data_IF_541412108922
#
_entry.id   IF_541412108922
#
_cell.length_a   1.000
_cell.length_b   1.000
_cell.length_c   1.000
_cell.angle_alpha   90.00
_cell.angle_beta   90.00
_cell.angle_gamma   90.00
#
_symmetry.space_group_name_H-M   'P 1'
#
loop_
_entity.id
_entity.type
_entity.pdbx_description
1 polymer ?
#
# COMPACT_ATOMS: atom_id res chain seq x y z
N UNK A 1 -85.98 20.25 2.41
CA UNK A 1 -85.45 18.83 3.57
C UNK A 1 -84.16 19.03 3.80
N UNK A 2 -83.71 18.87 4.84
CA UNK A 2 -82.11 18.74 4.76
C UNK A 2 -81.63 17.50 5.13
N UNK A 3 -80.23 17.43 4.26
CA UNK A 3 -79.17 16.22 4.68
C UNK A 3 -78.19 16.89 5.07
N UNK A 4 -77.68 16.63 6.19
CA UNK A 4 -76.05 16.61 6.81
C UNK A 4 -75.65 15.26 6.68
N UNK A 5 -74.86 16.19 6.25
CA UNK A 5 -73.06 14.53 6.37
C UNK A 5 -72.62 15.19 7.30
N UNK A 6 -71.79 14.67 7.98
CA UNK A 6 -70.77 15.19 9.29
C UNK A 6 -69.76 14.28 8.16
N UNK A 7 -68.53 14.93 8.17
CA UNK A 7 -67.34 14.09 7.66
C UNK A 7 -65.88 14.49 8.79
N UNK A 8 -66.17 13.45 9.63
CA UNK A 8 -64.77 13.22 10.75
C UNK A 8 -63.53 13.46 9.91
N UNK A 9 -62.64 14.35 9.62
CA UNK A 9 -60.88 14.41 9.57
C UNK A 9 -60.41 13.86 10.09
N UNK A 10 -60.14 12.79 10.56
CA UNK A 10 -59.00 12.02 10.68
C UNK A 10 -57.73 12.10 10.63
N UNK A 11 -57.14 13.26 11.67
CA UNK A 11 -55.54 13.79 11.89
C UNK A 11 -54.74 12.65 11.68
N UNK A 12 -53.80 12.30 10.36
CA UNK A 12 -53.15 10.98 10.54
C UNK A 12 -51.67 12.04 11.32
N UNK A 13 -51.06 11.76 12.04
CA UNK A 13 -49.70 11.93 12.87
C UNK A 13 -48.90 10.98 12.28
N UNK A 14 -47.98 12.02 11.12
CA UNK A 14 -46.90 11.40 10.17
C UNK A 14 -45.57 11.51 11.50
N UNK A 15 -44.95 10.26 11.65
CA UNK A 15 -43.98 9.71 12.32
C UNK A 15 -42.58 10.80 11.78
N UNK A 16 -41.89 11.25 12.40
CA UNK A 16 -40.76 11.66 11.70
C UNK A 16 -39.53 10.45 11.56
N UNK A 17 -38.74 10.53 10.29
CA UNK A 17 -37.67 9.58 10.19
C UNK A 17 -36.83 9.29 11.32
N UNK A 18 -36.46 8.11 11.84
CA UNK A 18 -35.23 8.03 13.26
C UNK A 18 -34.15 8.09 11.81
N UNK A 19 -33.32 8.97 12.60
CA UNK A 19 -31.98 9.06 12.12
C UNK A 19 -31.01 7.72 12.17
N UNK A 20 -30.35 7.22 11.17
CA UNK A 20 -29.17 5.89 11.50
C UNK A 20 -28.52 5.93 12.13
N UNK A 21 -28.37 5.23 13.27
CA UNK A 21 -27.73 5.05 14.44
C UNK A 21 -26.22 5.08 13.60
N UNK A 22 -25.37 5.67 14.14
CA UNK A 22 -23.97 6.10 13.98
C UNK A 22 -23.36 4.96 14.54
N UNK A 23 -23.13 3.84 13.92
CA UNK A 23 -21.92 2.83 13.67
C UNK A 23 -20.98 3.15 14.29
N UNK A 24 -20.48 2.66 15.49
CA UNK A 24 -19.18 3.16 15.83
C UNK A 24 -17.90 2.36 15.24
N UNK A 25 -17.45 2.73 14.11
CA UNK A 25 -16.51 1.93 13.86
C UNK A 25 -15.11 1.65 14.74
N UNK A 26 -15.36 0.85 15.61
CA UNK A 26 -14.41 0.31 16.61
C UNK A 26 -12.91 0.08 16.00
N UNK A 27 -12.21 0.93 16.41
CA UNK A 27 -10.57 1.60 16.42
C UNK A 27 -9.63 0.50 16.93
N UNK A 28 -10.23 -1.00 16.57
CA UNK A 28 -9.30 -2.03 17.02
C UNK A 28 -7.62 -1.61 16.11
N UNK A 29 -6.85 -1.71 16.75
CA UNK A 29 -5.94 -1.06 16.20
C UNK A 29 -5.04 -2.19 15.51
N UNK A 30 -4.48 -2.74 13.95
CA UNK A 30 -4.50 -4.22 13.53
C UNK A 30 -3.84 -4.75 14.00
N UNK A 31 -3.46 -6.12 14.70
CA UNK A 31 -2.68 -7.06 15.66
C UNK A 31 -1.55 -7.54 14.56
N UNK A 32 -0.35 -6.76 14.34
CA UNK A 32 0.79 -6.73 13.97
C UNK A 32 0.92 -8.82 13.72
N UNK A 33 1.40 -8.74 12.68
CA UNK A 33 2.08 -10.60 12.17
C UNK A 33 3.69 -10.59 12.12
N UNK A 34 4.08 -11.24 12.29
CA UNK A 34 5.22 -11.55 12.28
C UNK A 34 5.62 -12.04 10.77
N UNK A 35 6.73 -11.78 9.91
CA UNK A 35 6.61 -12.08 8.27
C UNK A 35 6.28 -13.25 8.60
N UNK A 36 6.39 -13.86 7.25
CA UNK A 36 6.62 -15.69 6.99
C UNK A 36 8.21 -15.20 6.42
N UNK A 37 9.34 -16.50 6.58
CA UNK A 37 10.44 -16.86 6.35
C UNK A 37 10.81 -17.06 4.98
N UNK A 38 11.61 -16.98 3.90
CA UNK A 38 11.94 -17.32 2.63
C UNK A 38 13.38 -16.69 2.47
N UNK A 39 13.91 -17.46 0.78
CA UNK A 39 14.95 -16.39 0.50
C UNK A 39 14.13 -15.82 -0.89
N UNK A 40 14.42 -14.63 -1.08
CA UNK A 40 14.23 -13.68 -1.94
C UNK A 40 14.61 -14.26 -3.50
N UNK A 41 14.55 -14.22 -4.48
CA UNK A 41 15.16 -14.62 -5.76
C UNK A 41 16.66 -13.97 -6.14
N UNK A 42 17.28 -15.18 -6.75
CA UNK A 42 18.78 -14.77 -6.64
C UNK A 42 18.81 -13.61 -8.02
N UNK A 43 17.97 -12.72 -8.67
CA UNK A 43 18.11 -11.85 -9.35
C UNK A 43 19.39 -10.74 -8.88
N UNK A 44 19.82 -10.23 -9.85
CA UNK A 44 21.25 -9.22 -9.46
C UNK A 44 20.80 -7.83 -9.75
N UNK A 45 21.12 -7.24 -8.63
CA UNK A 45 21.49 -5.67 -8.51
C UNK A 45 21.32 -5.23 -9.97
N UNK A 46 20.12 -4.26 -10.14
CA UNK A 46 20.34 -3.28 -11.64
C UNK A 46 19.39 -2.34 -11.62
N UNK A 47 19.72 -1.22 -11.80
CA UNK A 47 18.66 -0.39 -12.16
C UNK A 47 17.70 0.36 -13.05
N UNK A 48 16.56 0.96 -13.13
CA UNK A 48 16.01 1.35 -14.15
C UNK A 48 14.77 0.03 -14.56
N UNK A 49 13.73 0.89 -15.30
CA UNK A 49 12.41 -0.43 -15.52
C UNK A 49 12.37 -1.27 -15.99
N UNK A 50 13.52 -1.42 -17.10
CA UNK A 50 13.80 -2.86 -17.98
C UNK A 50 14.35 -3.87 -16.77
N UNK A 51 15.24 -4.22 -15.92
CA UNK A 51 15.55 -4.86 -15.01
C UNK A 51 14.37 -5.67 -13.64
N UNK A 52 13.42 -4.54 -13.70
CA UNK A 52 12.08 -5.08 -12.69
C UNK A 52 11.25 -5.72 -13.53
N UNK A 53 10.96 -5.40 -14.65
CA UNK A 53 9.91 -6.18 -15.62
C UNK A 53 10.34 -7.37 -16.00
N UNK A 54 11.88 -7.46 -16.12
CA UNK A 54 12.71 -8.80 -17.01
C UNK A 54 12.38 -9.75 -14.81
N UNK A 55 12.82 -9.56 -14.00
CA UNK A 55 12.46 -9.78 -12.61
C UNK A 55 11.25 -10.34 -12.59
N UNK A 56 10.25 -9.04 -12.86
CA UNK A 56 8.87 -9.99 -12.37
C UNK A 56 8.32 -11.00 -13.23
N UNK A 57 8.91 -11.00 -14.60
CA UNK A 57 8.55 -11.77 -15.95
C UNK A 57 9.22 -12.99 -15.43
N UNK A 58 10.47 -13.36 -14.39
CA UNK A 58 10.78 -14.45 -14.40
C UNK A 58 10.34 -15.29 -13.13
N UNK A 59 9.23 -14.46 -12.61
CA UNK A 59 8.80 -15.28 -11.52
C UNK A 59 7.97 -16.09 -11.68
N UNK A 60 7.77 -17.18 -10.63
CA UNK A 60 6.61 -18.29 -11.36
C UNK A 60 5.02 -17.63 -10.81
N UNK A 61 4.20 -18.54 -11.11
CA UNK A 61 2.63 -17.84 -10.89
C UNK A 61 2.24 -18.88 -9.34
N UNK A 62 1.60 -17.56 -8.79
CA UNK A 62 0.54 -16.97 -8.77
C UNK A 62 1.66 -15.49 -8.36
N UNK A 63 2.45 -15.36 -8.04
CA UNK A 63 3.80 -14.10 -7.78
C UNK A 63 4.04 -13.92 -8.75
N UNK A 64 4.01 -14.16 -9.69
CA UNK A 64 3.85 -13.04 -10.49
C UNK A 64 2.74 -12.38 -11.02
N UNK A 65 2.18 -12.63 -11.30
CA UNK A 65 0.61 -12.27 -11.34
C UNK A 65 0.38 -10.63 -10.31
N UNK A 66 0.62 -11.39 -8.63
CA UNK A 66 0.69 -10.11 -7.72
C UNK A 66 1.62 -9.23 -8.26
N UNK A 67 3.30 -9.26 -8.22
CA UNK A 67 4.10 -8.32 -8.54
C UNK A 67 3.79 -7.77 -9.65
N UNK A 68 3.27 -7.64 -11.02
CA UNK A 68 2.72 -7.21 -12.01
C UNK A 68 1.82 -6.32 -11.46
N UNK A 69 0.61 -6.85 -10.70
CA UNK A 69 -0.63 -5.73 -10.18
C UNK A 69 0.02 -4.98 -9.17
N UNK A 70 1.26 -4.82 -8.49
CA UNK A 70 1.67 -4.28 -7.32
C UNK A 70 2.63 -3.40 -8.19
N UNK A 71 3.09 -3.78 -9.74
CA UNK A 71 4.04 -2.89 -10.48
C UNK A 71 3.18 -1.85 -11.12
N UNK A 72 2.04 -2.17 -11.55
CA UNK A 72 0.91 -1.22 -12.33
C UNK A 72 0.37 -0.30 -11.19
N UNK A 73 0.20 -0.70 -10.39
CA UNK A 73 -0.38 0.01 -9.23
C UNK A 73 0.45 1.46 -8.22
N UNK A 74 1.72 1.25 -8.69
CA UNK A 74 2.69 1.96 -8.45
C UNK A 74 2.97 3.01 -9.61
N UNK A 75 3.00 2.47 -10.76
CA UNK A 75 2.98 2.72 -12.05
C UNK A 75 2.09 4.45 -12.04
N UNK A 76 0.56 3.93 -11.70
CA UNK A 76 -0.80 4.52 -11.33
C UNK A 76 -0.51 5.72 -10.57
N UNK A 77 0.19 4.90 -9.59
CA UNK A 77 -0.21 5.84 -8.16
C UNK A 77 1.18 7.00 -7.48
N UNK A 78 2.28 6.76 -8.67
CA UNK A 78 3.30 7.62 -8.04
C UNK A 78 3.94 8.45 -9.23
N UNK A 79 3.56 9.69 -9.46
CA UNK A 79 4.16 10.36 -10.02
C UNK A 79 5.69 10.02 -10.23
N UNK A 80 6.72 9.90 -11.53
CA UNK A 80 8.10 9.85 -11.23
C UNK A 80 8.84 8.45 -10.60
N UNK A 81 7.79 7.79 -10.70
CA UNK A 81 8.53 6.47 -10.28
C UNK A 81 9.69 5.90 -10.56
N UNK A 82 10.97 5.42 -10.09
CA UNK A 82 12.20 4.91 -10.38
C UNK A 82 12.12 3.67 -9.51
N UNK A 83 12.20 2.41 -10.32
CA UNK A 83 12.65 1.17 -10.06
C UNK A 83 14.15 0.84 -10.17
N UNK A 84 14.17 -0.52 -9.38
CA UNK A 84 15.82 -0.66 -9.37
C UNK A 84 14.88 -2.25 -8.66
N UNK A 85 16.12 -3.39 -9.22
CA UNK A 85 16.08 -4.33 -8.41
C UNK A 85 17.59 -4.72 -7.25
N UNK A 86 17.26 -4.67 -6.20
CA UNK A 86 18.40 -5.11 -4.73
C UNK A 86 17.70 -5.73 -4.45
N UNK A 87 18.79 -7.01 -3.84
CA UNK A 87 18.22 -8.15 -2.94
C UNK A 87 17.63 -8.92 -3.30
N UNK A 88 17.46 -9.63 -4.60
CA UNK A 88 16.48 -10.25 -5.41
C UNK A 88 15.02 -9.74 -5.36
N UNK A 89 14.88 -8.50 -5.11
CA UNK A 89 13.74 -7.67 -4.87
C UNK A 89 12.83 -6.72 -5.93
N UNK A 90 11.92 -6.16 -6.28
CA UNK A 90 12.03 -5.20 -6.93
C UNK A 90 11.74 -3.78 -6.00
N UNK A 91 12.71 -3.10 -6.30
CA UNK A 91 11.85 -1.45 -5.08
C UNK A 91 11.77 -0.63 -5.72
N UNK A 92 10.93 0.26 -5.46
CA UNK A 92 10.10 1.56 -5.96
C UNK A 92 10.66 2.49 -5.17
N UNK A 93 11.04 3.61 -6.20
CA UNK A 93 10.82 4.68 -5.17
C UNK A 93 10.88 6.04 -6.15
N UNK A 94 10.62 7.67 -5.58
CA UNK A 94 10.60 8.63 -6.16
C UNK A 94 11.75 10.06 -5.68
N UNK A 95 12.39 10.84 -6.53
CA UNK A 95 13.41 11.51 -5.93
C UNK A 95 14.65 11.39 -5.52
N UNK A 96 14.67 10.09 -6.22
CA UNK A 96 16.27 9.27 -5.66
C UNK A 96 16.33 8.50 -4.25
N UNK A 97 15.28 8.51 -3.88
CA UNK A 97 14.43 7.63 -2.38
C UNK A 97 13.80 6.54 -2.76
N UNK A 98 13.56 5.16 -1.72
CA UNK A 98 13.13 4.41 -2.21
C UNK A 98 12.02 4.35 -0.95
N UNK A 99 10.81 4.06 -1.01
CA UNK A 99 9.67 4.16 -0.53
C UNK A 99 9.42 2.08 0.13
N UNK A 100 9.00 1.47 -0.74
CA UNK A 100 8.79 0.55 -0.49
C UNK A 100 9.34 -0.58 -1.51
N UNK A 101 9.24 -2.28 -1.43
CA UNK A 101 9.72 -3.62 -2.01
C UNK A 101 8.80 -4.05 -2.49
N UNK A 102 8.91 -4.66 -3.55
CA UNK A 102 7.90 -5.98 -3.45
C UNK A 102 8.90 -7.14 -4.82
N UNK A 103 8.87 -7.84 -3.31
CA UNK A 103 9.61 -9.77 -3.36
C UNK A 103 9.02 -10.97 -3.47
N UNK A 104 9.21 -11.74 -4.50
CA UNK A 104 8.43 -12.70 -4.28
C UNK A 104 9.51 -14.28 -3.49
N UNK A 105 8.47 -14.84 -2.65
CA UNK A 105 9.30 -15.64 -1.76
C UNK A 105 8.92 -17.31 -2.31
N UNK A 106 8.76 -18.60 -1.95
CA UNK A 106 8.31 -19.67 -1.73
C UNK A 106 7.00 -19.76 -1.07
N UNK A 107 5.68 -19.25 -1.84
CA UNK A 107 4.46 -19.22 -1.56
C UNK A 107 3.57 -18.07 -1.19
N UNK A 108 4.30 -17.23 -1.30
CA UNK A 108 4.01 -15.80 -0.92
C UNK A 108 5.06 -14.33 -1.73
N UNK A 109 4.46 -13.55 -1.86
CA UNK A 109 5.10 -12.02 -2.29
C UNK A 109 4.91 -11.10 -1.01
N UNK A 110 5.94 -10.55 -0.72
CA UNK A 110 6.26 -9.84 0.37
C UNK A 110 5.87 -8.14 -0.61
N UNK A 111 5.23 -7.13 0.32
CA UNK A 111 5.71 -5.78 -0.22
C UNK A 111 5.51 -5.04 1.27
N UNK A 112 6.82 -4.43 1.24
CA UNK A 112 7.70 -4.05 2.23
C UNK A 112 7.63 -2.39 2.13
N UNK A 113 6.90 -1.90 3.08
CA UNK A 113 7.31 -0.20 3.46
C UNK A 113 8.57 -0.02 4.35
N UNK A 114 9.39 0.73 3.76
CA UNK A 114 10.67 0.79 4.16
C UNK A 114 10.18 2.07 5.45
N UNK A 115 10.07 2.74 5.70
CA UNK A 115 9.05 3.54 6.99
C UNK A 115 7.68 3.30 6.72
N UNK A 116 7.10 1.63 7.34
CA UNK A 116 5.57 1.30 7.38
C UNK A 116 4.93 1.62 8.62
N UNK A 117 6.21 1.95 10.01
CA UNK A 117 5.80 2.35 11.17
C UNK A 117 4.88 3.71 11.23
N UNK A 118 5.10 4.80 10.23
CA UNK A 118 4.93 6.30 10.00
C UNK A 118 3.56 6.25 9.30
N UNK A 119 2.99 5.11 8.60
CA UNK A 119 1.95 4.74 7.91
C UNK A 119 0.90 4.55 8.50
N UNK A 120 -0.23 5.43 8.21
CA UNK A 120 -1.82 5.42 8.77
C UNK A 120 -2.70 4.59 7.67
N UNK A 121 -3.24 3.62 7.95
CA UNK A 121 -3.05 2.62 9.17
C UNK A 121 -1.49 2.10 9.10
N UNK A 122 -1.42 1.29 10.23
CA UNK A 122 0.20 0.93 9.99
C UNK A 122 -0.14 -0.75 9.50
N UNK A 123 0.68 -0.88 8.20
CA UNK A 123 0.61 -2.22 7.52
C UNK A 123 0.85 -3.25 8.72
N UNK A 124 -0.03 -4.43 8.55
CA UNK A 124 -0.38 -5.46 9.59
C UNK A 124 1.08 -6.71 9.56
N UNK A 125 2.42 -6.31 8.62
CA UNK A 125 3.22 -7.37 8.69
C UNK A 125 4.36 -6.71 9.26
N UNK A 126 5.08 -6.95 10.27
CA UNK A 126 6.72 -7.18 10.67
C UNK A 126 7.32 -7.98 10.02
N UNK A 127 8.60 -7.58 8.89
CA UNK A 127 9.10 -8.15 8.53
C UNK A 127 10.28 -8.72 9.32
N UNK A 128 11.07 -9.96 8.90
CA UNK A 128 12.36 -10.47 9.75
C UNK A 128 13.13 -9.84 8.95
N UNK A 129 14.31 -9.34 9.46
CA UNK A 129 15.82 -9.02 9.09
C UNK A 129 15.55 -7.59 7.74
N UNK A 130 14.40 -6.86 8.20
CA UNK A 130 14.70 -5.36 7.40
C UNK A 130 14.38 -4.25 8.27
N UNK A 131 14.82 -4.26 9.47
CA UNK A 131 14.71 -2.63 9.97
C UNK A 131 13.69 -3.14 10.81
N UNK A 132 13.81 -1.95 11.97
CA UNK A 132 12.43 -1.85 12.71
C UNK A 132 11.76 -1.13 12.33
N UNK A 133 11.74 -0.24 11.24
CA UNK A 133 10.27 0.51 11.23
C UNK A 133 9.88 -0.14 9.79
N UNK A 134 10.36 -1.38 9.03
CA UNK A 134 9.39 -1.55 7.87
C UNK A 134 8.55 -2.74 8.31
N UNK A 135 7.41 -2.23 7.39
CA UNK A 135 6.01 -2.90 7.47
C UNK A 135 5.58 -3.44 6.64
N UNK A 136 4.23 -4.17 6.23
CA UNK A 136 3.74 -4.25 4.95
C UNK A 136 2.89 -5.37 4.64
N UNK A 137 2.80 -5.94 3.58
CA UNK A 137 1.79 -6.99 3.19
C UNK A 137 2.25 -8.56 3.05
N UNK A 138 1.58 -9.45 3.06
CA UNK A 138 2.48 -10.81 2.06
C UNK A 138 1.27 -10.96 1.85
N UNK A 139 0.73 -10.84 0.39
CA UNK A 139 -0.69 -11.61 -0.51
C UNK A 139 0.54 -12.96 -0.88
N UNK A 140 -0.72 -13.78 -0.87
CA UNK A 140 -0.26 -15.11 -1.47
C UNK A 140 -1.13 -15.14 -3.08
N UNK A 141 -2.49 -14.21 -3.48
CA UNK A 141 -3.06 -14.36 -4.60
C UNK A 141 -3.74 -13.05 -4.41
N UNK A 142 -3.57 -12.24 -6.30
CA UNK A 142 -4.12 -10.92 -6.49
C UNK A 142 -5.44 -10.78 -5.86
N UNK A 143 -5.99 -11.29 -5.30
CA UNK A 143 -7.33 -11.05 -4.80
C UNK A 143 -7.24 -10.79 -3.21
N UNK A 144 -5.75 -11.28 -2.71
CA UNK A 144 -5.77 -10.65 -1.58
C UNK A 144 -5.07 -9.49 -0.99
N UNK A 145 -4.97 -8.38 -2.34
CA UNK A 145 -4.38 -6.74 -2.56
C UNK A 145 -5.59 -5.89 -2.47
N UNK A 146 -5.61 -5.69 -1.18
CA UNK A 146 -6.36 -4.27 -0.84
C UNK A 146 -5.85 -3.21 -2.02
N UNK A 147 -6.00 -2.91 -3.27
CA UNK A 147 -5.22 -1.85 -3.79
C UNK A 147 -5.78 -0.74 -3.56
N UNK A 148 -6.66 -0.31 -3.02
CA UNK A 148 -7.06 1.05 -2.66
C UNK A 148 -6.33 1.35 -1.71
N UNK A 149 -5.70 0.55 -0.51
CA UNK A 149 -5.02 0.46 0.90
C UNK A 149 -3.93 0.70 0.69
N UNK A 150 -3.22 -0.12 -0.53
CA UNK A 150 -2.01 -0.21 -1.27
C UNK A 150 -1.95 1.20 -1.64
N UNK A 151 -2.53 1.55 -2.87
CA UNK A 151 -2.27 2.59 -3.03
C UNK A 151 -2.49 4.29 -2.25
N UNK A 152 -3.04 4.38 -1.21
CA UNK A 152 -2.71 5.28 0.16
C UNK A 152 -1.80 4.93 0.78
N UNK A 153 -1.02 3.80 1.19
CA UNK A 153 0.29 3.32 1.49
C UNK A 153 1.34 4.26 0.79
N UNK A 154 1.32 3.72 -0.71
CA UNK A 154 2.45 3.91 -1.54
C UNK A 154 2.41 5.70 -1.65
N UNK A 155 1.35 6.31 -1.65
CA UNK A 155 1.47 8.05 -1.83
C UNK A 155 1.88 8.74 -0.25
N UNK A 156 1.35 7.83 0.70
CA UNK A 156 2.14 8.16 1.95
C UNK A 156 3.96 8.26 1.85
N UNK A 157 4.16 7.04 1.48
CA UNK A 157 5.78 6.40 1.52
C UNK A 157 6.31 7.67 0.34
N UNK A 158 5.63 7.69 -0.55
CA UNK A 158 6.41 8.96 -1.63
C UNK A 158 6.47 9.96 -0.87
N UNK A 159 5.97 10.64 0.26
CA UNK A 159 6.44 12.25 0.92
C UNK A 159 7.46 11.64 1.76
N UNK A 160 8.07 10.72 2.06
CA UNK A 160 8.85 10.07 3.43
C UNK A 160 9.97 9.30 2.48
N UNK A 161 10.47 9.27 1.36
CA UNK A 161 11.57 8.42 0.98
C UNK A 161 12.49 8.14 1.48
N UNK A 162 13.26 6.82 1.57
CA UNK A 162 14.58 6.44 2.37
C UNK A 162 15.69 6.83 1.36
N UNK A 163 16.56 7.42 1.59
CA UNK A 163 17.45 7.83 1.05
C UNK A 163 18.98 7.27 1.56
N UNK A 164 19.28 5.85 1.05
CA UNK A 164 20.38 5.18 1.39
C UNK A 164 21.80 6.12 1.41
N UNK A 165 22.73 5.47 2.50
CA UNK A 165 24.13 6.43 2.26
C UNK A 165 24.25 7.02 0.88
N UNK A 166 24.66 6.39 -0.13
CA UNK A 166 24.98 7.41 -1.46
C UNK A 166 24.45 8.40 -2.04
N UNK A 167 23.17 7.93 -1.91
CA UNK A 167 22.30 9.02 -2.62
C UNK A 167 21.61 9.76 -1.58
N UNK A 168 21.75 10.29 -0.20
CA UNK A 168 22.00 11.23 0.71
C UNK A 168 22.74 11.89 0.52
N UNK A 169 24.30 11.79 -0.10
CA UNK A 169 25.24 12.54 0.25
C UNK A 169 25.14 13.28 -0.92
N UNK A 170 24.66 12.74 -2.06
CA UNK A 170 24.59 13.27 -3.67
C UNK A 170 22.76 14.70 -3.63
N UNK A 171 21.89 13.72 -2.58
CA UNK A 171 20.85 14.65 -2.27
C UNK A 171 20.94 16.26 -1.40
N UNK A 172 22.08 15.87 -0.56
CA UNK A 172 22.58 16.71 0.39
C UNK A 172 23.32 18.04 -0.46
N UNK A 173 24.67 17.52 -1.25
CA UNK A 173 25.30 17.78 -2.17
C UNK A 173 24.81 19.15 -3.40
N UNK A 174 23.36 18.24 -3.56
CA UNK A 174 22.38 19.26 -4.67
C UNK A 174 21.28 20.24 -3.89
N UNK A 175 21.58 20.30 -2.73
CA UNK A 175 20.87 21.13 -2.27
C UNK A 175 21.52 22.09 -1.47
N UNK A 176 22.62 21.96 -1.22
CA UNK A 176 24.00 23.34 -1.28
C UNK A 176 24.27 24.08 -2.70
N UNK A 177 23.99 23.14 -4.30
CA UNK A 177 24.35 24.36 -4.93
C UNK A 177 23.16 25.43 -5.28
N UNK A 178 22.61 25.25 -4.63
CA UNK A 178 21.07 25.79 -4.73
C UNK A 178 20.75 26.62 -4.00
N UNK A 179 21.75 27.11 -2.87
CA UNK A 179 21.80 27.98 -2.22
C UNK A 179 22.69 29.01 -2.05
#
# INVERSE_FOLDING_TARGET
MAAKTDTTAKARKTAAPKAPKRTSVSKTAPKLKKAMTGKASPAKAAEGDKPVFAYIASLPQPQRGIAERVDALAAKTLPGLQRSVKWGMAYYGVDGGWCFCCGAFQGHVKVMFIKGTDLKPEPPVTPVAMGKATRGVEPKSVADLDEKQLAAWMKQAATMPFFGGAAKKKAAKAATKRS
#
